data_IF_328436293077
#
_entry.id   IF_328436293077
#
_cell.length_a   1.000
_cell.length_b   1.000
_cell.length_c   1.000
_cell.angle_alpha   90.00
_cell.angle_beta   90.00
_cell.angle_gamma   90.00
#
_symmetry.space_group_name_H-M   'P 1'
#
loop_
_entity.id
_entity.type
_entity.pdbx_description
1 polymer ?
#
# COMPACT_ATOMS: atom_id res chain seq x y z
N UNK A 1 -12.03 -5.72 2.60
CA UNK A 1 -11.04 -6.55 1.67
C UNK A 1 -10.17 -5.45 0.20
N UNK A 2 -9.13 -5.81 0.00
CA UNK A 2 -8.53 -5.35 -1.26
C UNK A 2 -9.96 -5.00 -2.44
N UNK A 3 -10.62 -6.11 -3.08
CA UNK A 3 -11.34 -6.13 -3.81
C UNK A 3 -12.42 -5.44 -3.90
N UNK A 4 -12.74 -5.27 -2.64
CA UNK A 4 -14.19 -4.05 -2.13
C UNK A 4 -13.56 -2.66 -2.14
N UNK A 5 -12.57 -2.70 -1.76
CA UNK A 5 -11.62 -0.90 -1.73
C UNK A 5 -11.64 -0.78 -3.36
N UNK A 6 -10.81 -1.72 -4.32
CA UNK A 6 -11.20 -1.11 -6.00
C UNK A 6 -12.24 -1.02 -6.11
N UNK A 7 -13.60 -1.70 -5.84
CA UNK A 7 -14.77 -1.14 -6.50
C UNK A 7 -15.19 -0.06 -6.59
N UNK A 8 -15.33 0.53 -5.13
CA UNK A 8 -15.12 2.03 -4.38
C UNK A 8 -14.36 2.66 -5.31
N UNK A 9 -13.27 2.60 -5.26
CA UNK A 9 -12.44 3.58 -6.33
C UNK A 9 -12.67 3.21 -7.70
N UNK A 10 -13.24 2.45 -8.27
CA UNK A 10 -13.40 2.85 -9.87
C UNK A 10 -14.93 3.43 -9.84
N UNK A 11 -15.94 2.63 -8.52
CA UNK A 11 -16.87 3.80 -8.71
C UNK A 11 -17.26 4.98 -8.57
N UNK A 12 -16.28 5.72 -7.50
CA UNK A 12 -15.72 7.06 -7.29
C UNK A 12 -15.05 7.66 -8.94
N UNK A 13 -14.46 7.10 -10.01
CA UNK A 13 -13.73 7.23 -10.78
C UNK A 13 -14.67 7.57 -12.03
N UNK A 14 -15.35 6.19 -11.87
CA UNK A 14 -16.55 6.31 -13.32
C UNK A 14 -17.67 7.37 -13.50
N UNK A 15 -17.79 8.01 -12.20
CA UNK A 15 -18.52 9.60 -12.08
C UNK A 15 -18.09 9.89 -12.91
N UNK A 16 -17.00 10.21 -13.51
CA UNK A 16 -16.49 11.11 -14.19
C UNK A 16 -16.89 11.47 -15.79
N UNK A 17 -17.66 10.30 -16.03
CA UNK A 17 -18.17 9.85 -17.46
C UNK A 17 -19.58 10.20 -17.62
N UNK A 18 -20.38 10.93 -16.09
CA UNK A 18 -21.26 12.01 -15.90
C UNK A 18 -21.00 13.26 -15.22
N UNK A 19 -21.31 13.86 -16.60
CA UNK A 19 -20.65 15.14 -16.10
C UNK A 19 -22.03 16.20 -15.45
N UNK A 20 -23.11 15.56 -15.51
CA UNK A 20 -24.31 15.79 -14.47
C UNK A 20 -24.68 16.04 -13.41
N UNK A 21 -23.64 14.85 -13.18
CA UNK A 21 -23.66 14.07 -11.67
C UNK A 21 -23.53 14.88 -10.48
N UNK A 22 -24.16 14.72 -9.49
CA UNK A 22 -23.63 15.81 -8.19
C UNK A 22 -22.19 15.01 -7.54
N UNK A 23 -21.92 13.99 -8.65
CA UNK A 23 -20.55 13.08 -7.65
C UNK A 23 -19.20 13.53 -8.83
N UNK A 24 -19.98 14.12 -10.11
CA UNK A 24 -18.65 14.45 -10.91
C UNK A 24 -17.32 14.63 -10.36
N UNK A 25 -17.50 15.79 -9.45
CA UNK A 25 -16.63 17.19 -8.93
C UNK A 25 -15.62 15.42 -8.36
N UNK A 26 -16.37 14.72 -7.41
CA UNK A 26 -15.28 13.66 -6.78
C UNK A 26 -14.53 12.82 -7.50
N UNK A 27 -15.02 12.50 -8.56
CA UNK A 27 -14.39 11.73 -9.54
C UNK A 27 -12.94 12.47 -9.89
N UNK A 28 -13.50 14.09 -10.23
CA UNK A 28 -12.54 15.46 -10.76
C UNK A 28 -10.99 15.06 -9.49
N UNK A 29 -11.34 15.41 -8.11
CA UNK A 29 -10.62 15.50 -7.21
C UNK A 29 -9.77 14.08 -6.89
N UNK A 30 -10.58 13.23 -6.71
CA UNK A 30 -9.57 11.68 -6.96
C UNK A 30 -9.06 11.60 -7.67
N UNK A 31 -9.05 11.73 -9.29
CA UNK A 31 -7.82 11.84 -10.43
C UNK A 31 -7.06 13.23 -9.89
N UNK A 32 -7.23 14.22 -9.86
CA UNK A 32 -6.26 15.25 -8.92
C UNK A 32 -5.26 14.97 -7.89
N UNK A 33 -5.50 13.83 -7.04
CA UNK A 33 -4.95 13.53 -6.24
C UNK A 33 -4.14 11.99 -6.38
N UNK A 34 -4.67 11.39 -7.64
CA UNK A 34 -3.50 10.77 -8.76
C UNK A 34 -2.73 11.06 -9.28
N UNK A 35 -2.39 12.52 -9.12
CA UNK A 35 -1.53 13.47 -9.98
C UNK A 35 -2.31 13.66 -11.46
N UNK A 36 -3.27 13.59 -11.75
CA UNK A 36 -4.45 14.40 -13.27
C UNK A 36 -4.39 15.61 -12.69
N UNK A 37 -3.43 16.35 -13.12
CA UNK A 37 -3.19 18.34 -12.80
C UNK A 37 -4.04 18.50 -13.72
N UNK A 38 -4.72 18.16 -14.45
CA UNK A 38 -6.04 18.87 -15.51
C UNK A 38 -7.04 18.05 -16.04
N UNK A 39 -7.88 18.06 -15.45
CA UNK A 39 -9.19 17.02 -16.17
C UNK A 39 -9.72 17.98 -16.97
N UNK A 40 -10.47 18.04 -18.30
CA UNK A 40 -10.83 18.46 -19.21
C UNK A 40 -11.95 18.74 -19.23
N UNK A 41 -12.93 19.39 -19.45
CA UNK A 41 -14.46 19.23 -19.25
C UNK A 41 -14.79 18.35 -20.80
N UNK A 42 -15.49 17.45 -19.63
CA UNK A 42 -16.01 16.10 -20.83
C UNK A 42 -15.12 15.51 -20.75
N UNK A 43 -13.94 15.06 -20.22
CA UNK A 43 -12.70 13.93 -20.23
C UNK A 43 -13.89 12.61 -19.52
N UNK A 44 -13.76 11.76 -19.90
CA UNK A 44 -14.22 10.20 -19.56
C UNK A 44 -13.18 9.56 -19.65
N UNK A 45 -13.31 8.26 -18.73
CA UNK A 45 -12.48 7.13 -18.67
C UNK A 45 -13.12 5.78 -18.79
N UNK A 46 -12.16 4.56 -18.77
CA UNK A 46 -12.47 3.48 -18.34
C UNK A 46 -11.65 3.15 -17.63
N UNK A 47 -12.44 2.22 -16.31
CA UNK A 47 -11.42 1.34 -15.57
C UNK A 47 -11.77 0.20 -15.71
N UNK A 48 -10.77 -0.38 -15.63
CA UNK A 48 -10.05 -2.17 -16.29
C UNK A 48 -9.60 -2.75 -14.57
N UNK A 49 -10.17 -3.63 -14.03
CA UNK A 49 -9.74 -4.47 -12.63
C UNK A 49 -8.96 -5.45 -13.01
N UNK A 50 -7.62 -5.85 -12.31
CA UNK A 50 -7.34 -7.15 -12.32
C UNK A 50 -6.41 -7.42 -13.66
N UNK A 51 -6.37 -6.09 -14.55
CA UNK A 51 -5.66 -5.83 -15.70
C UNK A 51 -3.83 -6.62 -15.41
N UNK A 52 -3.59 -7.63 -16.27
CA UNK A 52 -2.27 -8.47 -15.85
C UNK A 52 -2.00 -8.55 -14.37
N UNK A 53 -2.85 -8.79 -13.59
CA UNK A 53 -2.53 -8.59 -12.19
C UNK A 53 -2.40 -7.20 -11.56
N UNK A 54 -2.55 -6.01 -12.21
CA UNK A 54 -2.39 -4.89 -11.66
C UNK A 54 -4.45 -4.57 -11.00
N UNK A 55 -3.78 -4.25 -9.95
CA UNK A 55 -5.53 -3.83 -9.29
C UNK A 55 -6.30 -3.40 -10.19
N UNK A 56 -6.21 -2.17 -10.04
CA UNK A 56 -6.79 -0.89 -11.16
C UNK A 56 -5.98 -0.55 -12.12
N UNK A 57 -6.28 -0.64 -13.34
CA UNK A 57 -5.87 0.19 -14.43
C UNK A 57 -7.16 1.18 -15.17
N UNK A 58 -6.15 2.55 -15.23
CA UNK A 58 -7.48 3.67 -15.82
C UNK A 58 -7.01 4.26 -16.68
N UNK A 59 -7.38 4.30 -17.86
CA UNK A 59 -7.88 4.69 -19.52
C UNK A 59 -8.23 5.79 -19.12
N UNK A 60 -7.95 7.21 -19.69
CA UNK A 60 -8.53 8.48 -19.90
C UNK A 60 -8.38 8.66 -21.48
N UNK A 61 -9.88 8.53 -21.13
CA UNK A 61 -10.35 8.65 -23.58
C UNK A 61 -9.65 10.03 -24.11
N UNK A 62 -9.55 9.57 -24.90
CA UNK A 62 -8.50 10.96 -25.95
C UNK A 62 -7.33 11.34 -25.34
N UNK A 63 -7.39 11.14 -24.26
CA UNK A 63 -5.75 11.19 -23.81
C UNK A 63 -4.66 9.56 -24.01
N UNK A 64 -3.47 10.38 -24.68
CA UNK A 64 -2.70 8.82 -24.41
C UNK A 64 -1.97 8.56 -23.54
N UNK A 65 -2.75 8.16 -21.83
CA UNK A 65 -2.62 8.06 -20.57
C UNK A 65 -2.82 6.96 -20.00
N UNK A 66 -2.51 6.71 -19.60
CA UNK A 66 -3.34 5.61 -18.13
C UNK A 66 -2.40 5.74 -16.57
N UNK A 67 -3.24 5.32 -16.08
CA UNK A 67 -2.90 5.59 -14.20
C UNK A 67 -3.11 3.34 -14.39
N UNK A 68 -2.16 2.88 -13.64
CA UNK A 68 -2.23 1.92 -12.87
C UNK A 68 -2.02 2.23 -11.20
N UNK A 69 -3.03 1.42 -10.87
CA UNK A 69 -3.39 1.86 -9.32
C UNK A 69 -2.72 0.30 -8.78
N UNK A 70 -1.83 0.47 -7.93
CA UNK A 70 -1.59 -0.95 -6.68
C UNK A 70 -2.18 -0.93 -5.74
N UNK A 71 -3.30 -1.52 -5.26
CA UNK A 71 -3.79 -1.20 -3.75
C UNK A 71 -3.68 -2.43 -2.90
N UNK A 72 -3.51 -1.72 -1.79
CA UNK A 72 -3.23 -2.03 -0.44
C UNK A 72 -3.97 -1.99 0.89
N UNK A 73 -4.82 -2.82 1.57
CA UNK A 73 -5.82 -2.29 2.42
C UNK A 73 -4.35 -2.43 4.16
N UNK A 74 -4.16 -4.37 4.17
CA UNK A 74 -3.47 -3.91 5.25
C UNK A 74 -2.34 -4.87 5.03
N UNK A 75 -2.14 -5.48 3.80
CA UNK A 75 -0.86 -6.13 2.93
C UNK A 75 0.17 -4.74 2.71
N UNK A 76 1.50 -5.05 2.40
CA UNK A 76 2.21 -4.40 1.81
C UNK A 76 2.68 -4.28 0.20
N UNK A 77 3.64 -3.77 -0.70
CA UNK A 77 3.49 -4.05 -1.57
C UNK A 77 4.63 -5.13 -1.63
N UNK A 78 4.47 -6.49 -2.38
CA UNK A 78 5.53 -7.51 -2.33
C UNK A 78 6.22 -7.50 -4.15
N UNK A 79 7.45 -7.88 -3.81
CA UNK A 79 7.98 -7.95 -5.38
C UNK A 79 8.19 -6.94 -6.31
N UNK A 80 8.34 -6.02 -5.97
CA UNK A 80 8.15 -4.77 -7.01
C UNK A 80 7.31 -4.62 -8.19
N UNK A 81 6.30 -5.00 -7.60
CA UNK A 81 5.05 -5.01 -8.23
C UNK A 81 4.76 -4.01 -9.51
N UNK A 82 4.58 -2.59 -9.17
CA UNK A 82 4.42 -1.82 -9.81
C UNK A 82 5.76 -1.46 -11.02
N UNK A 83 7.17 -1.77 -10.55
CA UNK A 83 7.95 -1.69 -11.61
C UNK A 83 7.83 -2.93 -12.87
N UNK A 84 7.04 -4.09 -12.16
CA UNK A 84 6.79 -5.02 -13.50
C UNK A 84 5.67 -4.68 -13.85
N UNK A 85 4.51 -4.04 -13.61
CA UNK A 85 3.67 -3.53 -14.09
C UNK A 85 4.16 -2.13 -15.20
N UNK A 86 4.90 -1.33 -15.31
CA UNK A 86 5.45 -0.83 -15.94
C UNK A 86 5.97 -1.40 -17.18
N UNK A 87 6.91 -2.34 -16.57
CA UNK A 87 7.43 -2.99 -17.54
C UNK A 87 6.63 -3.60 -18.70
N UNK A 88 5.59 -4.22 -18.36
CA UNK A 88 4.30 -4.86 -18.85
C UNK A 88 3.67 -3.79 -19.57
N UNK A 89 3.15 -2.81 -19.15
CA UNK A 89 2.75 -1.82 -20.13
C UNK A 89 3.79 -0.93 -21.39
N UNK A 90 4.98 -1.55 -21.19
CA UNK A 90 5.70 -1.24 -22.51
C UNK A 90 5.82 -2.37 -23.24
N UNK A 91 4.87 -3.26 -23.13
CA UNK A 91 4.85 -4.80 -24.31
C UNK A 91 3.98 -5.19 -24.51
N UNK A 92 2.93 -4.19 -24.47
CA UNK A 92 1.34 -4.47 -24.76
C UNK A 92 1.08 -4.49 -26.25
N UNK A 93 0.74 -5.62 -26.91
CA UNK A 93 0.38 -5.77 -28.19
C UNK A 93 -0.81 -4.71 -28.75
N UNK A 94 -0.83 -4.56 -29.50
CA UNK A 94 -1.56 -4.07 -30.56
C UNK A 94 -2.89 -4.07 -29.97
N UNK A 95 -3.60 -5.33 -30.07
CA UNK A 95 -4.91 -5.91 -29.35
C UNK A 95 -5.18 -5.06 -28.22
N UNK A 96 -4.17 -5.23 -26.92
CA UNK A 96 -3.98 -4.93 -25.82
C UNK A 96 -4.50 -3.59 -25.69
N UNK A 97 -3.68 -2.71 -26.59
CA UNK A 97 -3.42 -0.89 -26.15
C UNK A 97 -4.37 -0.98 -27.01
N UNK A 98 -5.26 -1.21 -28.00
CA UNK A 98 -6.76 -0.84 -28.61
C UNK A 98 -7.91 -1.00 -27.65
N UNK A 99 -8.21 -2.39 -26.51
CA UNK A 99 -8.57 -2.61 -25.69
C UNK A 99 -8.68 -1.36 -24.16
N UNK A 100 -7.62 -0.93 -24.11
CA UNK A 100 -7.01 0.20 -22.97
C UNK A 100 -7.57 1.60 -23.89
N UNK A 101 -8.13 2.08 -25.16
CA UNK A 101 -8.19 2.93 -25.93
C UNK A 101 -7.04 3.62 -26.09
N UNK A 102 -5.76 3.26 -26.12
CA UNK A 102 -3.92 3.59 -25.68
C UNK A 102 -3.47 3.37 -27.39
N UNK A 103 -2.41 3.98 -27.60
CA UNK A 103 -1.42 4.28 -28.78
C UNK A 103 -0.38 3.97 -27.98
N UNK A 104 0.87 3.45 -28.67
CA UNK A 104 2.17 4.09 -28.90
C UNK A 104 2.88 4.55 -27.77
N UNK A 105 3.64 4.66 -27.13
CA UNK A 105 4.44 5.72 -26.00
C UNK A 105 3.11 6.72 -25.27
N UNK A 106 2.63 5.87 -24.92
CA UNK A 106 1.25 5.64 -23.60
C UNK A 106 2.19 6.73 -22.95
N UNK A 107 2.04 7.39 -22.12
CA UNK A 107 2.11 8.47 -20.78
C UNK A 107 1.79 7.50 -19.80
N UNK A 108 2.09 6.85 -18.69
CA UNK A 108 1.68 6.12 -17.77
C UNK A 108 1.91 6.49 -16.58
N UNK A 109 1.17 6.70 -14.99
CA UNK A 109 1.44 6.50 -14.13
C UNK A 109 1.10 6.06 -13.34
N UNK A 110 1.97 5.94 -12.04
CA UNK A 110 1.53 4.65 -11.04
C UNK A 110 1.13 5.67 -9.49
N UNK A 111 0.59 4.77 -9.13
CA UNK A 111 -0.42 5.39 -7.53
C UNK A 111 -0.57 4.12 -6.82
N UNK A 112 0.51 4.20 -6.01
CA UNK A 112 0.48 3.02 -4.95
C UNK A 112 -0.42 3.33 -4.08
N UNK A 113 -1.94 2.96 -3.58
CA UNK A 113 -3.30 3.30 -2.72
C UNK A 113 -3.02 2.51 -1.87
N UNK A 114 -3.03 3.00 -0.73
CA UNK A 114 -2.54 2.80 1.03
C UNK A 114 -3.54 2.82 2.13
N UNK A 115 -4.77 2.25 1.92
CA UNK A 115 -5.63 2.74 3.31
C UNK A 115 -5.75 2.40 4.65
N UNK A 116 -4.58 1.39 4.59
CA UNK A 116 -3.87 0.47 5.78
C UNK A 116 -2.99 1.40 6.50
N UNK A 117 -2.30 1.14 7.57
CA UNK A 117 -1.26 1.30 8.21
C UNK A 117 0.25 1.43 6.77
N UNK A 118 0.42 2.84 7.18
CA UNK A 118 1.85 2.66 6.53
C UNK A 118 2.96 2.53 6.96
N UNK A 119 3.49 1.08 6.52
CA UNK A 119 4.42 0.66 7.40
C UNK A 119 6.01 1.26 6.00
N UNK A 120 7.36 1.04 7.00
CA UNK A 120 8.12 1.80 6.21
C UNK A 120 8.69 1.22 5.04
N UNK A 121 8.04 -0.29 4.77
CA UNK A 121 7.93 -1.00 2.79
C UNK A 121 7.18 0.05 1.74
N UNK A 122 5.90 0.61 3.00
CA UNK A 122 5.66 1.27 2.09
C UNK A 122 6.19 2.40 1.27
N UNK A 123 7.16 3.14 1.78
CA UNK A 123 7.41 4.06 2.16
C UNK A 123 8.58 4.01 0.67
N UNK A 124 8.56 3.29 1.07
CA UNK A 124 9.96 2.86 -0.25
C UNK A 124 9.55 2.52 -1.60
N UNK A 125 8.04 2.61 -1.69
CA UNK A 125 7.42 1.68 -2.86
C UNK A 125 7.70 2.57 -4.23
N UNK A 126 8.17 2.43 -5.31
CA UNK A 126 8.09 3.02 -6.40
C UNK A 126 7.32 3.35 -6.98
N UNK A 127 6.43 4.32 -6.61
CA UNK A 127 5.19 4.99 -7.13
C UNK A 127 5.30 6.53 -7.53
N UNK A 128 4.57 6.93 -8.58
CA UNK A 128 4.85 8.35 -8.51
C UNK A 128 3.96 9.05 -7.68
N UNK A 129 2.67 8.51 -7.20
CA UNK A 129 1.97 9.07 -6.24
C UNK A 129 1.75 7.92 -5.39
N UNK A 130 1.67 8.05 -3.85
CA UNK A 130 0.80 7.42 -3.14
C UNK A 130 0.22 8.47 -2.39
N UNK A 131 -1.39 7.61 -1.92
CA UNK A 131 -2.49 8.10 -1.93
C UNK A 131 -2.85 7.16 -0.39
N UNK A 132 -3.34 8.14 1.05
CA UNK A 132 -2.78 6.69 2.33
C UNK A 132 -4.58 7.08 2.60
N UNK A 133 -5.26 6.28 3.49
CA UNK A 133 -6.01 6.46 4.27
C UNK A 133 -6.54 7.67 4.15
N UNK A 134 -5.55 8.65 5.28
CA UNK A 134 -6.05 9.64 5.37
C UNK A 134 -6.19 10.50 4.43
N UNK A 135 -5.60 10.81 3.04
CA UNK A 135 -5.80 11.63 2.13
C UNK A 135 -6.59 11.12 1.12
N UNK A 136 -7.40 10.11 0.87
CA UNK A 136 -8.66 9.55 0.81
C UNK A 136 -9.91 9.89 1.20
N UNK A 137 -9.64 9.93 2.95
CA UNK A 137 -10.87 10.10 3.46
C UNK A 137 -10.78 11.35 3.24
N UNK A 138 -10.11 12.44 3.08
CA UNK A 138 -9.72 13.99 2.80
C UNK A 138 -11.12 14.10 1.42
N UNK A 139 -10.46 12.88 0.29
CA UNK A 139 -11.06 13.73 -0.66
C UNK A 139 -12.50 13.52 -0.46
N UNK A 140 -12.96 12.12 -0.27
CA UNK A 140 -14.23 11.92 -0.02
C UNK A 140 -14.99 12.61 1.44
N UNK A 141 -14.52 13.10 1.87
CA UNK A 141 -15.67 14.06 3.32
C UNK A 141 -16.24 14.92 2.60
N UNK A 142 -15.90 16.07 1.56
CA UNK A 142 -16.82 17.26 1.00
C UNK A 142 -18.12 16.67 0.16
N UNK A 143 -17.90 15.38 -0.33
CA UNK A 143 -19.40 14.68 -1.00
C UNK A 143 -20.15 13.69 0.10
N UNK A 144 -19.78 13.81 1.51
CA UNK A 144 -20.85 13.20 2.54
C UNK A 144 -22.09 13.58 1.87
N UNK A 145 -23.51 12.85 2.42
CA UNK A 145 -24.66 13.05 1.72
C UNK A 145 -25.26 12.55 0.42
N UNK A 146 -24.21 12.66 -0.34
CA UNK A 146 -24.22 12.50 -1.56
C UNK A 146 -24.94 11.48 -2.58
N UNK A 147 -24.37 10.15 -1.71
CA UNK A 147 -24.79 8.22 -2.02
C UNK A 147 -24.40 7.88 -0.85
N UNK A 148 -25.36 6.96 -0.69
CA UNK A 148 -25.67 5.72 0.55
C UNK A 148 -24.26 4.84 0.69
N UNK A 149 -23.81 4.80 -0.82
CA UNK A 149 -22.18 3.96 -1.02
C UNK A 149 -21.32 4.36 -0.45
N UNK A 150 -21.12 5.80 -0.86
CA UNK A 150 -20.37 6.61 -0.47
C UNK A 150 -20.20 6.83 1.40
N UNK A 151 -21.12 7.27 2.28
CA UNK A 151 -21.63 7.70 3.66
C UNK A 151 -21.16 6.27 4.11
N UNK A 152 -21.21 5.05 3.61
CA UNK A 152 -20.67 3.77 4.08
C UNK A 152 -19.38 3.73 4.08
N UNK A 153 -18.97 4.04 3.05
CA UNK A 153 -17.47 3.73 2.98
C UNK A 153 -16.88 4.80 3.89
N UNK A 154 -17.10 5.56 4.44
CA UNK A 154 -16.82 6.58 4.49
C UNK A 154 -16.70 6.41 6.10
N UNK A 155 -17.85 5.95 6.51
CA UNK A 155 -18.00 5.15 8.07
C UNK A 155 -17.16 4.21 8.36
N UNK A 156 -16.59 3.64 7.20
CA UNK A 156 -16.02 2.47 7.29
C UNK A 156 -14.61 2.93 7.47
N UNK A 157 -13.91 3.94 6.77
CA UNK A 157 -12.67 3.91 5.94
C UNK A 157 -12.19 5.09 7.43
N UNK A 158 -13.28 5.58 7.87
CA UNK A 158 -13.02 6.44 9.48
C UNK A 158 -13.08 5.65 10.68
N UNK A 159 -13.23 4.65 10.41
CA UNK A 159 -13.60 3.58 12.08
C UNK A 159 -12.11 3.06 11.88
N UNK A 160 -11.80 2.47 10.78
CA UNK A 160 -10.43 1.74 10.21
C UNK A 160 -9.09 2.64 10.47
N UNK A 161 -9.33 3.97 10.29
CA UNK A 161 -8.21 4.89 10.52
C UNK A 161 -8.04 5.32 12.21
N UNK A 162 -9.24 5.33 12.96
CA UNK A 162 -9.12 5.49 14.71
C UNK A 162 -9.03 4.22 14.90
N UNK A 163 -9.38 2.73 14.51
CA UNK A 163 -8.64 1.82 14.84
C UNK A 163 -6.79 1.77 14.91
N UNK A 164 -6.50 2.21 14.02
CA UNK A 164 -4.93 2.25 13.75
C UNK A 164 -4.38 3.24 14.53
N UNK A 165 -4.88 4.51 14.38
CA UNK A 165 -4.60 5.43 16.02
C UNK A 165 -4.23 5.07 16.88
N UNK A 166 -5.64 3.70 17.50
CA UNK A 166 -5.28 3.94 18.71
C UNK A 166 -4.35 2.50 19.01
N UNK A 167 -4.30 1.47 18.35
CA UNK A 167 -3.18 0.56 17.54
C UNK A 167 -1.44 1.11 18.44
N UNK A 168 -1.63 2.41 17.33
CA UNK A 168 -0.37 2.95 17.40
C UNK A 168 0.25 3.63 19.15
N UNK A 169 -1.04 4.08 20.10
CA UNK A 169 -1.04 3.96 21.10
C UNK A 169 -1.39 3.12 22.47
N UNK A 170 -0.41 2.39 21.98
CA UNK A 170 -0.21 0.96 22.84
C UNK A 170 0.35 0.80 23.82
N UNK A 171 1.14 2.49 24.51
CA UNK A 171 1.35 2.86 25.77
C UNK A 171 0.46 3.13 26.78
N UNK A 172 -0.85 3.55 26.17
CA UNK A 172 -2.22 3.18 26.88
C UNK A 172 -2.54 1.71 27.24
N UNK A 173 -2.85 0.97 26.14
CA UNK A 173 -2.88 -0.68 26.28
C UNK A 173 -2.48 -1.70 25.65
N UNK A 174 -0.83 -1.58 26.73
CA UNK A 174 0.67 -2.39 26.69
C UNK A 174 0.05 -4.01 25.72
N UNK A 175 -1.05 -4.37 26.12
CA UNK A 175 -1.67 -5.73 25.91
C UNK A 175 -1.46 -5.77 24.54
N UNK A 176 -2.01 -4.86 23.74
CA UNK A 176 -2.16 -4.28 21.82
C UNK A 176 -1.06 -4.82 21.39
N UNK A 177 0.39 -5.03 21.81
CA UNK A 177 1.57 -5.59 21.40
C UNK A 177 1.53 -6.94 21.35
N UNK A 178 0.68 -8.10 21.74
CA UNK A 178 0.11 -9.11 21.68
C UNK A 178 -0.39 -9.67 20.11
N UNK A 179 -1.40 -8.96 19.91
CA UNK A 179 -2.17 -9.09 19.08
C UNK A 179 -2.30 -7.91 17.65
N UNK A 180 -1.33 -6.64 17.69
CA UNK A 180 -1.29 -5.76 16.97
C UNK A 180 0.24 -5.58 15.99
N UNK A 181 0.59 -5.29 14.72
CA UNK A 181 1.41 -5.30 14.04
C UNK A 181 1.61 -4.13 13.90
N UNK A 182 0.60 -3.29 14.07
CA UNK A 182 0.88 -1.63 14.31
C UNK A 182 1.78 -1.28 15.17
N UNK A 183 1.34 -2.05 16.70
CA UNK A 183 1.50 -1.42 17.72
C UNK A 183 3.32 -2.26 18.05
N UNK A 184 3.47 -3.02 16.97
CA UNK A 184 4.68 -3.64 17.61
C UNK A 184 5.82 -3.08 16.72
N UNK A 185 5.77 -2.31 15.72
CA UNK A 185 6.07 -1.75 14.17
C UNK A 185 6.25 -0.49 14.65
N UNK A 186 5.29 0.02 15.54
CA UNK A 186 5.33 1.45 16.65
C UNK A 186 6.65 1.32 17.98
N UNK A 187 6.36 0.33 18.41
CA UNK A 187 7.47 0.07 19.34
C UNK A 187 8.91 -0.54 19.05
N UNK A 188 8.69 -0.67 17.84
CA UNK A 188 10.24 -1.13 17.12
C UNK A 188 10.67 0.68 16.79
N UNK A 189 9.77 1.27 16.34
CA UNK A 189 10.30 2.52 15.40
C UNK A 189 10.97 3.49 16.70
N UNK A 190 10.46 3.47 18.25
CA UNK A 190 11.11 4.28 19.50
C UNK A 190 11.86 3.61 19.91
N UNK A 191 12.75 1.96 20.03
CA UNK A 191 13.61 1.33 20.32
C UNK A 191 14.71 1.59 19.42
N UNK A 192 14.45 2.01 17.76
CA UNK A 192 15.24 2.44 16.70
C UNK A 192 14.36 3.43 16.12
N UNK A 193 14.79 4.26 16.68
CA UNK A 193 14.42 5.84 15.64
C UNK A 193 14.86 6.10 14.86
N UNK A 194 14.36 7.22 13.65
CA UNK A 194 14.34 7.29 12.81
C UNK A 194 15.99 8.30 12.34
N UNK A 195 16.87 8.67 13.42
CA UNK A 195 18.12 9.11 13.23
C UNK A 195 19.03 7.99 13.10
N UNK A 196 18.83 6.74 13.52
CA UNK A 196 19.75 5.96 12.83
C UNK A 196 19.46 5.14 11.38
N UNK A 197 18.16 5.62 10.42
CA UNK A 197 17.80 5.46 8.88
C UNK A 197 18.13 6.53 8.56
N UNK A 198 18.95 6.50 7.41
CA UNK A 198 19.56 7.21 6.38
C UNK A 198 19.42 6.49 5.16
N UNK A 199 18.29 7.32 4.51
CA UNK A 199 18.03 6.93 2.82
C UNK A 199 19.11 6.83 2.07
N UNK A 200 19.67 5.89 1.39
CA UNK A 200 21.25 5.64 1.02
C UNK A 200 22.12 5.40 1.78
N UNK A 201 22.02 5.10 2.95
CA UNK A 201 22.90 4.42 4.00
C UNK A 201 21.61 3.58 5.13
N UNK A 202 20.71 2.53 4.53
CA UNK A 202 19.67 1.88 5.22
C UNK A 202 20.88 1.60 6.58
N UNK A 203 20.67 1.82 7.64
CA UNK A 203 20.85 1.22 8.66
C UNK A 203 20.76 -0.17 9.36
N UNK A 204 19.48 -0.19 8.97
CA UNK A 204 18.26 -1.41 9.18
C UNK A 204 17.03 -1.18 8.48
N UNK A 205 16.49 -2.23 8.58
CA UNK A 205 14.83 -2.58 7.60
C UNK A 205 13.96 -3.12 8.33
N UNK A 206 12.73 -2.43 8.51
CA UNK A 206 11.94 -2.97 9.86
C UNK A 206 10.27 -3.73 8.53
N UNK A 207 10.94 -5.25 9.08
CA UNK A 207 9.75 -6.07 8.14
C UNK A 207 8.03 -6.79 9.20
N UNK A 208 7.68 -6.78 9.16
CA UNK A 208 5.80 -7.41 9.77
C UNK A 208 5.72 -8.41 8.91
N UNK A 209 4.99 -9.56 10.00
CA UNK A 209 3.79 -10.37 9.57
C UNK A 209 3.12 -10.85 10.44
N UNK A 210 3.06 -12.36 10.22
CA UNK A 210 2.06 -13.27 11.29
C UNK A 210 2.35 -14.62 11.48
N UNK A 211 2.49 -15.08 11.94
CA UNK A 211 2.63 -16.61 12.09
C UNK A 211 1.64 -17.41 13.20
N UNK A 212 0.79 -18.21 12.51
CA UNK A 212 -0.07 -18.71 13.33
C UNK A 212 -1.43 -17.93 14.35
N UNK A 213 -1.77 -16.81 13.54
CA UNK A 213 -2.41 -15.20 13.58
C UNK A 213 -2.12 -14.69 14.70
N UNK A 214 -0.94 -14.43 14.85
CA UNK A 214 0.28 -13.68 15.67
C UNK A 214 1.07 -12.69 15.16
N UNK A 215 1.06 -11.36 15.17
CA UNK A 215 1.97 -10.66 14.62
C UNK A 215 3.16 -10.94 15.10
N UNK A 216 4.21 -10.57 14.53
CA UNK A 216 5.72 -10.24 14.16
C UNK A 216 6.38 -9.24 13.62
N UNK A 217 7.52 -8.36 13.98
CA UNK A 217 8.06 -7.48 13.56
C UNK A 217 9.68 -7.59 13.69
N UNK A 218 10.01 -7.53 12.59
CA UNK A 218 11.73 -7.96 12.51
C UNK A 218 12.11 -6.32 12.15
N UNK A 219 13.13 -6.30 12.88
CA UNK A 219 14.28 -5.08 12.45
C UNK A 219 15.99 -5.90 11.86
N UNK A 220 16.32 -5.27 10.92
CA UNK A 220 17.62 -6.25 10.45
C UNK A 220 18.59 -5.01 9.83
N UNK A 221 19.32 -5.07 10.73
CA UNK A 221 20.41 -4.11 10.52
C UNK A 221 21.28 -4.27 9.16
N UNK A 222 21.20 -3.46 8.58
CA UNK A 222 22.00 -3.98 6.81
C UNK A 222 23.46 -3.97 6.61
N UNK A 223 23.70 -3.04 7.78
CA UNK A 223 25.35 -2.99 7.63
C UNK A 223 26.14 -3.53 7.76
N UNK A 224 24.75 -4.85 9.14
CA UNK A 224 25.86 -5.78 9.92
C UNK A 224 25.09 -7.25 9.31
N UNK A 225 24.68 -7.20 7.69
CA UNK A 225 24.91 -8.42 6.99
C UNK A 225 26.31 -8.50 6.70
N UNK A 226 26.45 -9.53 7.17
CA UNK A 226 27.86 -10.15 6.82
C UNK A 226 28.29 -9.92 5.82
N UNK A 227 30.12 -9.73 5.17
CA UNK A 227 30.02 -8.87 3.98
C UNK A 227 30.10 -10.09 2.71
N UNK A 228 29.60 -11.65 3.42
CA UNK A 228 29.35 -12.48 2.51
C UNK A 228 27.58 -12.39 2.46
N UNK A 229 26.89 -11.37 1.92
CA UNK A 229 25.73 -11.18 1.35
C UNK A 229 25.24 -12.22 0.57
N UNK A 230 26.09 -12.83 -0.09
CA UNK A 230 26.21 -13.93 -1.02
C UNK A 230 25.35 -14.65 -0.62
N UNK A 231 25.73 -14.96 0.82
CA UNK A 231 25.29 -16.28 1.22
C UNK A 231 24.04 -16.49 2.52
N UNK A 232 22.99 -15.00 2.73
CA UNK A 232 22.26 -14.99 2.90
C UNK A 232 22.10 -14.71 4.60
N UNK A 233 23.06 -14.82 5.34
CA UNK A 233 22.90 -15.02 6.80
C UNK A 233 22.72 -13.81 6.84
N UNK A 234 22.00 -13.33 8.26
CA UNK A 234 21.71 -11.93 8.96
C UNK A 234 21.07 -12.02 10.42
N UNK A 235 21.64 -11.18 11.10
CA UNK A 235 21.77 -10.96 12.17
C UNK A 235 20.23 -9.90 12.10
N UNK A 236 19.33 -10.08 13.40
CA UNK A 236 18.04 -9.11 12.88
C UNK A 236 17.43 -9.09 14.64
N UNK A 237 16.93 -7.78 15.06
CA UNK A 237 15.78 -7.99 16.38
C UNK A 237 14.48 -8.60 15.86
N UNK A 238 13.82 -9.46 16.69
CA UNK A 238 12.83 -9.92 16.08
C UNK A 238 11.68 -9.84 17.61
N UNK A 239 10.16 -9.32 17.59
CA UNK A 239 9.75 -9.09 18.23
C UNK A 239 8.53 -10.15 17.70
N UNK A 240 7.83 -11.15 19.09
CA UNK A 240 7.18 -12.03 18.81
C UNK A 240 6.06 -11.93 20.07
N UNK A 241 5.06 -12.60 19.65
CA UNK A 241 3.99 -12.85 20.59
C UNK A 241 3.57 -14.14 20.70
N UNK A 242 2.78 -14.80 22.21
CA UNK A 242 2.67 -16.06 22.43
C UNK A 242 1.76 -15.73 23.24
N UNK A 243 1.39 -16.59 23.92
CA UNK A 243 -0.05 -17.03 25.06
C UNK A 243 0.43 -16.07 26.44
N UNK A 244 1.91 -16.10 26.54
CA UNK A 244 2.39 -15.41 28.21
C UNK A 244 3.02 -13.85 28.02
N UNK A 245 2.82 -13.30 26.28
CA UNK A 245 2.87 -12.04 26.04
C UNK A 245 3.89 -11.42 24.54
N UNK A 246 4.42 -10.41 24.93
CA UNK A 246 5.21 -10.07 23.86
C UNK A 246 6.89 -10.13 23.93
N UNK A 247 7.52 -10.41 22.87
CA UNK A 247 9.21 -10.72 23.60
C UNK A 247 10.02 -10.05 22.43
N UNK A 248 10.95 -9.41 23.26
CA UNK A 248 12.47 -9.04 21.64
C UNK A 248 13.39 -9.83 22.08
N UNK A 249 13.44 -10.78 20.56
CA UNK A 249 14.73 -11.84 20.98
C UNK A 249 15.71 -11.11 19.53
N UNK A 250 17.07 -11.56 20.20
CA UNK A 250 18.23 -11.31 18.63
C UNK A 250 18.71 -12.40 18.61
N UNK A 251 18.07 -12.33 16.86
CA UNK A 251 18.61 -14.44 16.12
C UNK A 251 19.24 -14.01 15.40
N UNK A 252 19.73 -15.04 14.99
CA UNK A 252 20.54 -15.16 14.02
C UNK A 252 20.22 -16.55 12.40
N UNK A 253 20.01 -16.18 11.49
CA UNK A 253 19.19 -16.64 10.92
C UNK A 253 20.82 -17.10 9.89
N UNK A 254 20.61 -18.42 9.43
CA UNK A 254 21.45 -19.14 8.51
C UNK A 254 20.74 -19.86 7.33
N UNK A 255 20.36 -19.68 6.00
CA UNK A 255 20.53 -20.09 4.57
C UNK A 255 20.43 -21.88 4.73
N UNK A 256 21.25 -21.85 4.79
CA UNK A 256 21.86 -23.67 5.17
C UNK A 256 21.38 -24.41 5.94
N UNK A 257 21.19 -24.01 6.99
CA UNK A 257 20.72 -24.49 8.21
C UNK A 257 18.92 -25.06 8.26
N UNK A 258 18.60 -25.84 7.42
CA UNK A 258 17.41 -26.32 7.31
C UNK A 258 16.49 -26.63 8.97
N UNK A 259 17.61 -27.34 9.79
CA UNK A 259 17.06 -27.74 10.68
C UNK A 259 16.28 -26.74 11.35
N UNK A 260 16.42 -25.55 11.43
CA UNK A 260 15.62 -24.47 12.78
C UNK A 260 14.30 -23.95 11.75
N UNK A 261 14.25 -24.27 10.91
CA UNK A 261 12.88 -24.19 10.26
C UNK A 261 11.70 -25.06 10.18
N UNK A 262 12.07 -26.07 10.90
CA UNK A 262 10.79 -27.49 11.34
C UNK A 262 10.42 -27.49 12.56
N UNK A 263 11.25 -26.91 13.50
CA UNK A 263 10.97 -27.34 15.09
C UNK A 263 10.44 -26.05 15.70
N UNK A 264 9.46 -24.53 15.42
CA UNK A 264 8.93 -23.74 15.59
C UNK A 264 7.54 -23.96 15.44
#
# INVERSE_FOLDING_TARGET
>A
SELSQDAVICWCLNWLNEPASNLYPLAVDLLRKMGEVTVESGQTLQTIQQFYKTDILICLTGKNRVILVEDKTDSSEHGEQIRRYRERMTQLSEEERRLCGIHENVELRTVYFKTGFLYDADRLVDADVTITGEAFLQCLTPYQGKSEILDAYLTFLERKLEQQAREKDFLQEPERLNNSAIAQHTLMRMIFPETLWKRGSVLYEVYHGSSFGRPWTEMVIAEYLFPTQKDGYRIFWRMDSDQDGTYLSLRFYDPYNKKDAAEK
#
